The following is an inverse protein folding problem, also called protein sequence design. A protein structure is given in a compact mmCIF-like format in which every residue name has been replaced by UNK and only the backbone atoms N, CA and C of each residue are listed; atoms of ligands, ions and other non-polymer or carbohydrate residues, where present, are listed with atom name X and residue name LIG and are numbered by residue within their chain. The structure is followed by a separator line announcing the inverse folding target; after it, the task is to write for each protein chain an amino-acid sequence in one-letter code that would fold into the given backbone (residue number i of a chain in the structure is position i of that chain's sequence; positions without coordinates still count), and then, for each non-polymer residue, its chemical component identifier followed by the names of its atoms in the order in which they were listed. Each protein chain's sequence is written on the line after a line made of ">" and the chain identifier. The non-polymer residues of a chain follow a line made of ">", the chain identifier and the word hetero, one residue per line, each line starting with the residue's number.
data_IF_369983852054
#
_entry.id   IF_369983852054
#
_cell.length_a   1.000
_cell.length_b   1.000
_cell.length_c   1.000
_cell.angle_alpha   90.00
_cell.angle_beta   90.00
_cell.angle_gamma   90.00
#
_symmetry.space_group_name_H-M   'P 1'
#
loop_
_entity.id
_entity.type
_entity.pdbx_description
1 polymer ?
#
# COMPACT_ATOMS: atom_id res chain seq x y z
N UNK A 1 -3.92 5.29 -18.47
CA UNK A 1 -2.57 5.76 -17.74
C UNK A 1 -2.59 4.18 -16.57
N UNK A 2 -1.19 4.15 -16.52
CA UNK A 2 -1.18 3.23 -15.82
C UNK A 2 -0.68 3.61 -14.21
N UNK A 3 -1.12 3.41 -13.03
CA UNK A 3 -1.55 3.42 -11.58
C UNK A 3 -0.02 4.22 -11.07
N UNK A 4 0.89 3.51 -11.34
CA UNK A 4 2.42 3.94 -10.85
C UNK A 4 2.63 5.44 -12.07
N UNK A 5 2.32 5.07 -13.21
CA UNK A 5 2.27 6.77 -14.01
C UNK A 5 1.57 7.61 -13.71
N UNK A 6 0.49 7.74 -13.09
CA UNK A 6 -0.49 8.35 -12.65
C UNK A 6 0.08 9.05 -11.50
N UNK A 7 0.33 8.69 -10.75
CA UNK A 7 0.76 9.26 -9.35
C UNK A 7 2.41 10.26 -10.07
N UNK A 8 2.93 9.76 -10.86
CA UNK A 8 4.43 9.96 -10.60
C UNK A 8 3.94 11.47 -12.03
N UNK A 9 3.01 11.33 -12.93
CA UNK A 9 2.28 12.53 -13.45
C UNK A 9 1.97 13.62 -12.68
N UNK A 10 1.21 12.97 -11.77
CA UNK A 10 0.63 13.99 -11.21
C UNK A 10 1.45 15.08 -9.97
N UNK A 11 2.61 14.58 -9.78
CA UNK A 11 3.42 14.90 -8.76
C UNK A 11 4.61 15.66 -9.54
N UNK A 12 4.39 15.63 -11.07
CA UNK A 12 5.53 16.63 -11.99
C UNK A 12 3.92 17.55 -12.76
N UNK A 13 3.18 17.69 -11.94
CA UNK A 13 2.04 18.30 -12.50
C UNK A 13 1.70 18.16 -14.30
N UNK A 14 1.94 17.09 -14.43
CA UNK A 14 1.13 16.79 -15.85
C UNK A 14 -0.53 16.56 -15.98
N UNK A 15 -1.13 16.68 -16.83
CA UNK A 15 -2.58 15.98 -16.96
C UNK A 15 -2.62 14.53 -16.79
N UNK A 16 -3.86 14.30 -15.66
CA UNK A 16 -3.99 13.21 -15.36
C UNK A 16 -5.11 12.14 -15.67
N UNK A 17 -5.23 10.95 -15.66
CA UNK A 17 -6.96 10.78 -16.54
C UNK A 17 -7.85 10.37 -14.92
N UNK A 18 -7.25 10.74 -13.80
CA UNK A 18 -7.75 10.72 -12.38
C UNK A 18 -6.74 10.94 -11.78
N UNK A 19 -7.28 11.70 -10.18
CA UNK A 19 -6.53 12.22 -9.39
C UNK A 19 -6.04 10.54 -8.30
N UNK A 20 -4.66 10.60 -8.47
CA UNK A 20 -4.25 9.64 -7.49
C UNK A 20 -4.52 9.51 -6.16
N UNK A 21 -4.79 8.35 -5.56
CA UNK A 21 -5.33 8.98 -3.70
C UNK A 21 -4.33 7.51 -3.42
N UNK A 22 -3.42 8.22 -2.44
CA UNK A 22 -2.62 7.22 -1.56
C UNK A 22 -2.98 7.18 -0.27
N UNK A 23 -3.17 6.44 0.82
CA UNK A 23 -3.11 6.00 2.30
C UNK A 23 -1.98 6.13 2.84
N UNK A 24 -1.58 7.00 3.21
CA UNK A 24 -0.17 6.62 4.74
C UNK A 24 -0.51 5.84 5.55
N UNK A 25 0.45 4.59 6.10
CA UNK A 25 0.48 3.28 6.67
C UNK A 25 -0.61 2.26 6.35
N UNK A 26 -1.17 2.48 5.14
CA UNK A 26 -1.58 1.09 4.46
C UNK A 26 -1.66 -0.05 4.80
N UNK A 27 -0.39 -0.59 5.12
CA UNK A 27 0.39 -1.88 5.78
C UNK A 27 0.33 -1.16 6.74
N UNK A 28 -0.21 -1.76 7.87
CA UNK A 28 -0.35 -1.41 9.44
C UNK A 28 -1.73 -2.49 10.25
N UNK A 29 -1.94 -2.29 11.43
CA UNK A 29 -2.63 -2.96 12.48
C UNK A 29 -3.88 -2.66 12.06
N UNK A 30 -4.72 -2.56 10.80
CA UNK A 30 -5.88 -2.66 10.57
C UNK A 30 -5.88 -4.34 9.75
N UNK A 31 -4.80 -4.60 9.63
CA UNK A 31 -4.82 -5.77 8.32
C UNK A 31 -4.60 -6.60 9.52
N UNK A 32 -5.56 -8.28 9.36
CA UNK A 32 -5.64 -9.56 10.67
C UNK A 32 -4.74 -10.00 10.23
N UNK A 33 -3.87 -10.23 8.65
CA UNK A 33 -2.37 -10.35 7.96
C UNK A 33 -1.58 -9.80 9.25
N UNK A 34 -1.31 -8.59 9.19
CA UNK A 34 -0.06 -7.77 9.51
C UNK A 34 0.09 -8.42 11.05
N UNK A 35 -1.18 -8.15 11.85
CA UNK A 35 -1.84 -8.56 13.44
C UNK A 35 -0.75 -10.22 13.70
N UNK A 36 -1.08 -11.01 12.40
CA UNK A 36 -0.70 -12.37 13.15
C UNK A 36 1.19 -12.30 12.91
N UNK A 37 1.65 -11.13 11.77
CA UNK A 37 2.93 -11.48 11.73
C UNK A 37 3.52 -10.65 13.14
N UNK A 38 3.12 -9.91 13.83
CA UNK A 38 3.28 -8.62 14.53
C UNK A 38 2.93 -9.78 15.98
N UNK A 39 2.73 -10.69 16.13
CA UNK A 39 2.60 -11.88 17.25
C UNK A 39 3.28 -12.69 17.19
N UNK A 40 4.60 -12.96 16.09
CA UNK A 40 4.98 -13.56 16.08
C UNK A 40 6.47 -13.21 15.64
N UNK A 41 6.70 -12.14 15.30
CA UNK A 41 7.87 -11.38 15.31
C UNK A 41 8.01 -10.14 16.49
N UNK A 42 9.05 -9.83 16.75
CA UNK A 42 9.75 -8.35 17.07
C UNK A 42 9.40 -7.80 16.27
N UNK A 43 9.15 -5.95 16.39
CA UNK A 43 8.99 -5.09 15.90
C UNK A 43 10.44 -4.91 14.79
N UNK A 44 11.42 -4.99 15.65
CA UNK A 44 13.29 -4.63 14.79
C UNK A 44 13.49 -5.80 13.60
N UNK A 45 12.57 -7.27 13.81
CA UNK A 45 13.35 -8.37 13.16
C UNK A 45 12.01 -7.95 12.04
N UNK A 46 10.81 -7.58 12.12
CA UNK A 46 10.22 -7.46 10.60
C UNK A 46 10.73 -6.23 10.46
N UNK A 47 11.23 -5.63 10.45
CA UNK A 47 12.11 -4.46 9.81
C UNK A 47 13.38 -4.16 9.51
N UNK A 48 13.76 -6.02 9.68
CA UNK A 48 15.52 -6.02 9.30
C UNK A 48 15.61 -7.34 8.30
N UNK A 49 14.05 -8.33 8.34
CA UNK A 49 13.49 -9.33 7.97
C UNK A 49 13.29 -8.62 6.37
N UNK A 50 14.28 -8.56 5.11
CA UNK A 50 13.44 -8.04 3.69
C UNK A 50 12.46 -9.13 3.19
N UNK A 51 12.22 -10.61 3.74
CA UNK A 51 11.36 -11.17 3.35
C UNK A 51 9.83 -10.54 4.23
N UNK A 52 9.73 -10.48 5.62
CA UNK A 52 9.12 -10.44 6.54
C UNK A 52 8.46 -8.56 5.63
N UNK A 53 9.39 -7.48 5.67
CA UNK A 53 9.14 -6.62 4.80
C UNK A 53 8.33 -6.77 3.96
N UNK A 54 8.49 -7.33 2.61
CA UNK A 54 7.86 -7.65 1.80
C UNK A 54 7.04 -7.79 1.24
N UNK A 55 6.76 -8.68 2.85
CA UNK A 55 5.04 -9.88 2.52
C UNK A 55 4.44 -8.57 3.33
N UNK A 56 4.79 -7.83 4.40
CA UNK A 56 4.16 -6.45 5.22
C UNK A 56 3.28 -5.51 4.37
N UNK A 57 4.46 -4.92 2.73
CA UNK A 57 4.35 -4.12 2.35
C UNK A 57 3.61 -4.07 1.05
N UNK A 58 3.18 -6.16 0.54
CA UNK A 58 2.26 -6.10 -0.56
C UNK A 58 0.57 -6.36 0.18
N UNK A 59 0.89 -6.29 1.47
CA UNK A 59 -0.37 -7.16 1.71
C UNK A 59 -1.35 -6.02 1.10
N UNK A 60 -1.56 -4.42 1.13
CA UNK A 60 -2.33 -3.46 1.18
C UNK A 60 -2.73 -3.56 -0.82
N UNK A 61 -1.92 -3.62 -1.29
CA UNK A 61 -1.69 -3.89 -3.06
C UNK A 61 -2.67 -4.89 -3.33
N UNK A 62 -2.44 -5.81 -2.72
CA UNK A 62 -3.27 -7.38 -2.83
C UNK A 62 -4.93 -7.13 -2.80
N UNK A 63 -5.12 -6.13 -1.26
CA UNK A 63 -6.66 -6.25 -0.98
C UNK A 63 -6.83 -5.05 -1.70
N UNK A 64 -6.23 -3.78 -1.97
CA UNK A 64 -7.04 -2.46 -2.79
C UNK A 64 -5.70 -1.88 -3.66
N UNK A 65 -5.97 -2.34 -5.05
CA UNK A 65 -5.24 -1.91 -5.74
C UNK A 65 -5.31 -0.32 -5.54
N UNK A 66 -3.92 0.36 -5.78
CA UNK A 66 -3.59 1.60 -5.31
C UNK A 66 -4.53 2.53 -6.66
N UNK A 67 -5.15 2.02 -7.46
CA UNK A 67 -5.95 2.29 -8.55
C UNK A 67 -7.50 2.67 -8.02
N UNK A 68 -7.96 1.94 -7.13
CA UNK A 68 -9.37 1.44 -7.10
C UNK A 68 -10.14 1.86 -5.75
N UNK A 69 -9.41 2.73 -4.98
CA UNK A 69 -9.62 3.33 -4.21
C UNK A 69 -10.99 4.40 -4.04
N UNK A 70 -11.09 5.02 -5.19
CA UNK A 70 -12.76 5.47 -5.73
C UNK A 70 -13.52 4.76 -6.11
N UNK A 71 -13.47 3.28 -6.53
CA UNK A 71 -14.36 2.51 -7.27
C UNK A 71 -15.40 2.04 -6.46
N UNK A 72 -14.97 1.54 -4.58
CA UNK A 72 -15.37 1.33 -3.37
C UNK A 72 -16.32 2.64 -2.90
N UNK A 73 -16.36 3.82 -3.51
CA UNK A 73 -17.31 5.08 -3.09
C UNK A 73 -18.44 5.18 -3.71
N UNK A 74 -19.24 4.32 -4.86
CA UNK A 74 -20.86 4.45 -5.48
C UNK A 74 -21.19 3.08 -4.07
#
# INVERSE_FOLDING_TARGET
>A
MNGKQRIVSALNRQPVDRTPVWFMRQAGRHLPEYRKIAAEHNFWERCMDVDLCKAITLQPIREIPEDRCCDHLQ
#
